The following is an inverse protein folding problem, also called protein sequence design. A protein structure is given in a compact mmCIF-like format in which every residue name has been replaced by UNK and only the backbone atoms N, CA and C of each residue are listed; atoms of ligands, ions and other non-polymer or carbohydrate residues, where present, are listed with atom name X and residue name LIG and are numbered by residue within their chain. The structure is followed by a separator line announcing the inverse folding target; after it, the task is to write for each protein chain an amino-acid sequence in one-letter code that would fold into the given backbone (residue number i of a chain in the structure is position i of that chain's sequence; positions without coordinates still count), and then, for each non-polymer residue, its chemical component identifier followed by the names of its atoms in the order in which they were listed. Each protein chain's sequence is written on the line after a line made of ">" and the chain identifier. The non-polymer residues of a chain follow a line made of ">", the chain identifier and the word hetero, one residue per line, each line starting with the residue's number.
data_IF_708349020025
#
_entry.id   IF_708349020025
#
_cell.length_a   1.000
_cell.length_b   1.000
_cell.length_c   1.000
_cell.angle_alpha   90.00
_cell.angle_beta   90.00
_cell.angle_gamma   90.00
#
_symmetry.space_group_name_H-M   'P 1'
#
loop_
_entity.id
_entity.type
_entity.pdbx_description
1 polymer ?
#
# COMPACT_ATOMS: atom_id res chain seq x y z
N UNK A 1 -1.02 21.54 -0.57
CA UNK A 1 -1.92 21.72 1.18
C UNK A 1 -2.32 20.00 0.79
N UNK A 2 -1.50 18.86 1.05
CA UNK A 2 -1.94 17.71 1.03
C UNK A 2 -3.44 17.34 2.05
N UNK A 3 -4.20 16.96 1.05
CA UNK A 3 -5.80 16.76 1.78
C UNK A 3 -5.28 15.57 2.32
N UNK A 4 -5.85 15.44 3.65
CA UNK A 4 -5.47 14.88 4.76
C UNK A 4 -6.98 14.03 4.85
N UNK A 5 -8.10 13.87 3.63
CA UNK A 5 -8.67 13.18 3.85
C UNK A 5 -8.61 12.31 2.19
N UNK A 6 -8.78 11.00 2.44
CA UNK A 6 -8.85 10.21 0.77
C UNK A 6 -9.56 10.76 -0.28
N UNK A 7 -9.41 10.94 -1.31
CA UNK A 7 -10.34 10.58 -2.64
C UNK A 7 -10.98 9.62 -2.75
N UNK A 8 -12.01 9.03 -3.46
CA UNK A 8 -12.54 8.18 -3.64
C UNK A 8 -11.55 6.96 -4.72
N UNK A 9 -10.74 7.76 -5.41
CA UNK A 9 -10.15 7.17 -6.08
C UNK A 9 -8.38 7.03 -5.19
N UNK A 10 -7.98 7.19 -4.09
CA UNK A 10 -7.14 6.95 -3.25
C UNK A 10 -7.73 6.14 -2.50
N UNK A 11 -9.31 6.12 -2.10
CA UNK A 11 -9.74 4.70 -1.26
C UNK A 11 -9.23 3.96 -2.23
N UNK A 12 -9.87 3.72 -3.04
CA UNK A 12 -9.74 3.08 -4.40
C UNK A 12 -8.12 1.91 -4.44
N UNK A 13 -7.63 2.86 -4.43
CA UNK A 13 -5.85 2.55 -4.80
C UNK A 13 -5.54 1.96 -3.46
N UNK A 14 -5.71 2.44 -2.37
CA UNK A 14 -5.40 1.71 -0.93
C UNK A 14 -5.67 0.38 -1.17
N UNK A 15 -7.22 -0.14 -0.95
CA UNK A 15 -7.27 -1.24 -0.76
C UNK A 15 -6.74 -2.05 -2.29
N UNK A 16 -6.83 -1.35 -3.45
CA UNK A 16 -5.87 -2.44 -4.70
C UNK A 16 -4.42 -2.78 -4.32
N UNK A 17 -3.57 -2.01 -4.02
CA UNK A 17 -2.39 -1.75 -3.67
C UNK A 17 -2.19 -2.40 -2.48
N UNK A 18 -3.34 -2.82 -1.60
CA UNK A 18 -2.92 -3.70 -0.04
C UNK A 18 -2.57 -5.24 -0.42
N UNK A 19 -3.61 -5.32 -1.70
CA UNK A 19 -3.26 -6.73 -2.06
C UNK A 19 -1.79 -7.03 -2.04
N UNK A 20 -0.98 -6.52 -2.42
CA UNK A 20 0.55 -6.34 -2.50
C UNK A 20 0.96 -7.11 -1.56
N UNK A 21 0.03 -7.08 0.33
CA UNK A 21 1.09 -6.88 1.27
C UNK A 21 0.58 -8.38 1.56
N UNK A 22 -0.18 -9.12 0.99
CA UNK A 22 -0.70 -10.45 1.26
C UNK A 22 0.22 -11.21 1.40
N UNK A 23 0.42 -12.58 2.55
CA UNK A 23 1.53 -13.22 3.06
C UNK A 23 1.17 -14.98 1.75
N UNK A 24 0.52 -14.02 0.38
CA UNK A 24 0.14 -15.29 -0.72
C UNK A 24 0.73 -14.91 -1.80
N UNK A 25 1.57 -16.03 -2.38
CA UNK A 25 2.23 -15.76 -3.51
C UNK A 25 1.32 -15.50 -4.88
N UNK A 26 1.50 -13.75 -5.02
CA UNK A 26 0.66 -12.92 -6.29
C UNK A 26 0.85 -13.83 -7.67
N UNK A 27 0.01 -14.44 -8.37
CA UNK A 27 -0.16 -14.92 -9.88
C UNK A 27 0.05 -13.60 -10.62
N UNK A 28 0.44 -13.91 -12.01
CA UNK A 28 0.32 -12.87 -13.02
C UNK A 28 -0.66 -12.13 -13.53
N UNK A 29 -1.53 -13.13 -13.26
CA UNK A 29 -2.96 -12.72 -13.81
C UNK A 29 -3.79 -11.15 -12.12
N UNK A 30 -3.22 -12.11 -11.31
CA UNK A 30 -3.77 -11.09 -10.18
C UNK A 30 -2.84 -9.74 -10.03
N UNK A 31 -1.66 -10.01 -11.10
CA UNK A 31 -0.99 -8.38 -11.12
C UNK A 31 -1.47 -7.38 -11.85
N UNK A 32 -1.88 -8.18 -12.76
CA UNK A 32 -2.85 -7.70 -14.49
C UNK A 32 -3.94 -6.53 -13.99
N UNK A 33 -4.41 -7.69 -13.18
CA UNK A 33 -6.00 -7.15 -12.27
C UNK A 33 -5.82 -5.89 -12.17
N UNK A 34 -4.45 -5.78 -10.50
CA UNK A 34 -4.41 -4.99 -9.84
C UNK A 34 -3.84 -3.31 -11.17
N UNK A 35 -2.51 -3.97 -12.01
CA UNK A 35 -2.23 -2.91 -13.12
C UNK A 35 -3.79 -2.32 -13.91
N UNK A 36 -4.30 -3.30 -14.18
CA UNK A 36 -5.57 -2.81 -14.80
C UNK A 36 -6.66 -1.94 -14.14
N UNK A 37 -7.16 -2.30 -13.01
CA UNK A 37 -8.09 -1.07 -11.58
C UNK A 37 -6.69 -0.31 -11.59
N UNK A 38 -5.72 0.23 -11.20
CA UNK A 38 -5.00 0.81 -10.62
C UNK A 38 -4.81 2.44 -12.14
N UNK A 39 -4.88 1.72 -13.33
CA UNK A 39 -4.89 3.05 -14.27
C UNK A 39 -5.81 3.19 -14.62
N UNK A 40 -7.07 2.66 -14.56
CA UNK A 40 -8.82 3.25 -14.25
C UNK A 40 -8.64 4.27 -13.14
N UNK A 41 -8.18 4.40 -12.23
CA UNK A 41 -8.14 6.03 -11.10
C UNK A 41 -7.85 7.02 -11.74
N UNK A 42 -6.71 6.68 -12.91
CA UNK A 42 -5.87 8.03 -13.42
C UNK A 42 -5.26 8.82 -12.39
N UNK A 43 -5.01 8.08 -11.27
CA UNK A 43 -3.71 8.77 -10.39
C UNK A 43 -2.68 8.93 -11.18
N UNK A 44 -1.75 10.19 -10.63
CA UNK A 44 -0.38 9.96 -11.01
C UNK A 44 0.64 9.26 -10.32
N UNK A 45 1.69 8.17 -11.17
CA UNK A 45 2.68 7.53 -10.57
C UNK A 45 3.09 7.95 -9.18
N UNK A 46 3.45 9.37 -9.02
CA UNK A 46 4.05 9.58 -7.66
C UNK A 46 2.72 9.73 -6.62
N UNK A 47 1.89 9.79 -6.84
CA UNK A 47 0.61 9.53 -5.95
C UNK A 47 0.55 8.04 -4.92
N UNK A 48 0.52 6.97 -6.44
CA UNK A 48 0.46 6.06 -5.96
C UNK A 48 2.04 5.36 -5.09
N UNK A 49 2.72 5.64 -5.48
CA UNK A 49 4.14 5.67 -4.79
C UNK A 49 4.31 6.29 -3.30
N UNK A 50 3.40 7.43 -3.40
CA UNK A 50 3.36 7.88 -1.89
C UNK A 50 2.32 6.68 -1.07
N UNK A 51 1.55 6.73 -1.64
CA UNK A 51 0.28 5.58 -1.04
C UNK A 51 0.62 4.19 -0.51
N UNK A 52 1.60 3.91 -1.31
CA UNK A 52 2.49 2.42 -0.54
C UNK A 52 3.09 2.32 -0.03
N UNK A 53 4.49 3.47 -0.38
CA UNK A 53 5.25 3.72 0.73
C UNK A 53 4.94 3.89 2.16
N UNK A 54 4.05 5.45 1.95
CA UNK A 54 3.99 6.19 3.29
C UNK A 54 2.45 6.28 3.73
N UNK A 55 1.77 5.17 3.16
CA UNK A 55 0.09 5.15 3.24
C UNK A 55 -0.06 3.71 3.93
N UNK A 56 0.04 2.81 2.72
CA UNK A 56 -0.04 1.58 3.36
C UNK A 56 1.08 0.44 4.02
N UNK A 57 2.58 0.68 3.95
CA UNK A 57 3.31 -0.15 3.86
C UNK A 57 3.65 0.04 5.70
N UNK A 58 3.14 1.22 6.34
CA UNK A 58 3.85 1.03 7.52
C UNK A 58 2.21 0.22 8.51
N UNK A 59 1.55 0.25 7.64
CA UNK A 59 0.24 -0.33 8.20
C UNK A 59 0.05 -2.29 8.16
N UNK A 60 0.66 -2.31 6.96
CA UNK A 60 0.53 -3.60 6.20
C UNK A 60 2.08 -4.25 6.29
N UNK A 61 3.53 -3.96 6.90
CA UNK A 61 4.13 -4.47 7.01
C UNK A 61 4.80 -5.66 7.63
N UNK A 62 3.73 -5.42 8.81
CA UNK A 62 3.62 -6.66 10.15
C UNK A 62 2.80 -8.33 9.40
N UNK A 63 2.13 -7.85 8.27
CA UNK A 63 1.70 -9.05 7.86
C UNK A 63 2.93 -9.75 6.73
N UNK A 64 4.01 -9.26 6.33
CA UNK A 64 4.82 -9.45 5.58
C UNK A 64 5.69 -10.73 6.50
N UNK A 65 5.90 -10.58 7.95
CA UNK A 65 6.74 -10.99 8.82
C UNK A 65 6.05 -11.79 9.76
N UNK A 66 4.84 -11.60 9.88
CA UNK A 66 4.16 -12.51 10.80
C UNK A 66 3.27 -13.88 9.84
N UNK A 67 3.99 -14.82 10.23
CA UNK A 67 2.67 -15.80 9.54
C UNK A 67 1.64 -16.42 10.20
N UNK A 68 0.43 -15.38 9.79
CA UNK A 68 -0.76 -15.00 10.30
C UNK A 68 -1.92 -15.74 9.55
N UNK A 69 -1.51 -16.65 9.16
CA UNK A 69 -2.75 -17.57 8.53
C UNK A 69 -2.45 -17.08 6.70
N UNK A 70 -3.79 -17.62 6.55
CA UNK A 70 -4.21 -17.55 4.80
C UNK A 70 -5.00 -16.59 5.10
N UNK A 71 -4.51 -14.95 4.67
CA UNK A 71 -5.46 -13.80 4.86
C UNK A 71 -6.19 -13.58 2.76
N UNK A 72 -7.69 -13.24 2.39
CA UNK A 72 -8.20 -13.48 1.10
C UNK A 72 -8.35 -11.91 1.25
N UNK A 73 -7.47 -11.40 1.87
CA UNK A 73 -7.87 -9.68 1.59
C UNK A 73 -7.64 -9.04 3.45
N UNK A 74 -7.67 -7.30 2.93
CA UNK A 74 -7.81 -6.75 4.43
C UNK A 74 -9.50 -6.14 4.34
N UNK A 75 -9.88 -5.96 5.58
CA UNK A 75 -11.01 -5.25 5.89
C UNK A 75 -10.93 -4.05 5.08
N UNK A 76 -11.72 -3.36 4.33
CA UNK A 76 -11.62 -2.02 3.49
C UNK A 76 -11.87 -0.67 4.69
N UNK A 77 -12.79 -1.04 5.41
CA UNK A 77 -13.37 -0.63 6.71
C UNK A 77 -12.47 0.24 7.30
N UNK A 78 -11.52 -0.71 7.81
CA UNK A 78 -10.20 -1.18 8.78
C UNK A 78 -9.46 -0.65 8.04
N UNK A 79 -8.85 -1.00 6.85
CA UNK A 79 -7.77 -0.10 6.47
C UNK A 79 -8.18 1.15 6.41
N UNK A 80 -9.17 1.85 5.42
CA UNK A 80 -9.15 2.98 5.09
C UNK A 80 -9.20 4.16 6.24
N UNK A 81 -9.70 3.50 7.38
CA UNK A 81 -9.35 4.14 8.77
C UNK A 81 -7.94 4.15 9.08
N UNK A 82 -7.37 3.62 9.39
CA UNK A 82 -6.09 3.44 9.49
C UNK A 82 -4.70 4.52 8.67
N UNK A 83 -5.02 4.13 7.07
CA UNK A 83 -4.99 5.24 6.72
C UNK A 83 -5.58 6.92 6.81
N UNK A 84 -6.25 7.06 6.84
CA UNK A 84 -6.48 8.47 7.44
C UNK A 84 -6.33 8.96 8.80
N UNK A 85 -6.31 7.95 9.70
CA UNK A 85 -5.90 8.36 10.67
C UNK A 85 -4.24 8.62 10.79
N UNK A 86 -3.91 7.90 9.80
CA UNK A 86 -2.14 8.42 10.38
C UNK A 86 -1.98 9.57 9.28
N UNK A 87 -2.68 9.82 8.08
CA UNK A 87 -2.50 10.98 7.73
C UNK A 87 -3.27 12.47 8.05
N UNK A 88 -3.72 12.02 9.30
CA UNK A 88 -4.17 12.90 10.29
C UNK A 88 -3.71 13.12 11.44
N UNK A 89 -2.63 12.74 11.64
CA UNK A 89 -1.51 12.60 13.04
C UNK A 89 -0.37 12.75 12.29
N UNK A 90 0.41 13.71 12.95
CA UNK A 90 2.06 14.19 12.64
C UNK A 90 2.54 13.22 13.37
N UNK A 91 3.59 12.74 11.79
CA UNK A 91 4.52 12.07 12.37
C UNK A 91 5.65 12.20 13.44
N UNK A 92 5.64 11.65 14.48
CA UNK A 92 6.93 11.72 15.56
C UNK A 92 8.54 11.07 14.45
N UNK A 93 9.18 11.75 15.17
CA UNK A 93 10.89 11.77 14.81
C UNK A 93 11.17 10.43 14.83
N UNK A 94 10.73 9.47 15.79
CA UNK A 94 10.81 8.07 15.70
C UNK A 94 10.12 7.35 14.61
N UNK A 95 8.78 7.54 14.68
CA UNK A 95 7.87 6.49 13.85
C UNK A 95 8.53 7.05 12.53
N UNK A 96 9.00 8.22 11.97
CA UNK A 96 9.40 8.22 10.88
C UNK A 96 10.95 7.57 10.35
N UNK A 97 11.67 7.36 11.66
CA UNK A 97 12.77 6.81 11.53
C UNK A 97 12.56 5.54 11.07
N UNK A 98 11.67 4.67 12.00
CA UNK A 98 11.02 3.49 12.08
C UNK A 98 10.69 3.02 11.11
N UNK A 99 9.81 3.51 10.24
CA UNK A 99 8.89 3.63 8.57
C UNK A 99 9.94 3.41 7.62
N UNK A 100 11.07 4.36 7.59
CA UNK A 100 12.16 4.48 6.97
C UNK A 100 13.22 3.10 6.94
N UNK A 101 13.67 2.84 7.75
CA UNK A 101 14.26 1.67 8.77
C UNK A 101 13.70 0.49 7.64
N UNK A 102 11.91 0.04 8.68
CA UNK A 102 11.33 -1.14 8.09
C UNK A 102 11.27 -1.00 6.78
N UNK A 103 11.22 0.25 5.47
CA UNK A 103 10.61 -0.11 4.62
C UNK A 103 12.06 -0.53 3.84
N UNK A 104 13.41 -0.30 4.40
CA UNK A 104 14.81 -0.43 3.56
C UNK A 104 14.92 -2.23 3.76
N UNK A 105 14.13 -2.49 4.58
CA UNK A 105 14.61 -4.23 5.30
C UNK A 105 13.49 -4.70 4.88
N UNK A 106 12.13 -4.19 4.86
CA UNK A 106 11.28 -5.63 4.08
C UNK A 106 10.63 -5.06 2.74
N UNK A 107 10.48 -3.80 1.95
CA UNK A 107 10.72 -3.61 0.97
C UNK A 107 10.75 -4.81 -0.64
N UNK A 108 12.01 -5.52 -0.04
CA UNK A 108 11.84 -6.79 -0.99
C UNK A 108 11.01 -7.70 -1.71
N UNK A 109 9.96 -7.69 -0.63
CA UNK A 109 9.10 -8.01 -0.60
C UNK A 109 7.78 -7.69 -1.75
N UNK A 110 7.69 -6.08 -1.77
CA UNK A 110 6.56 -5.59 -2.16
C UNK A 110 7.52 -4.89 -3.81
N UNK A 111 8.47 -4.09 -3.47
CA UNK A 111 9.08 -3.14 -4.54
C UNK A 111 8.96 -4.38 -5.91
N UNK A 112 9.22 -5.56 -6.30
CA UNK A 112 9.54 -6.17 -7.51
C UNK A 112 7.91 -6.43 -7.93
N UNK A 113 7.00 -6.46 -7.38
CA UNK A 113 5.74 -6.21 -7.95
C UNK A 113 5.12 -4.95 -8.43
N UNK A 114 5.62 -4.25 -7.24
CA UNK A 114 5.13 -3.01 -7.59
C UNK A 114 6.25 -2.07 -8.75
N UNK A 115 7.24 -2.42 -8.71
CA UNK A 115 8.05 -1.74 -10.56
C UNK A 115 7.48 -2.40 -11.97
N UNK A 116 7.00 -4.13 -11.44
CA UNK A 116 6.17 -4.33 -12.71
C UNK A 116 5.26 -3.61 -13.27
N UNK A 117 4.16 -3.72 -11.79
CA UNK A 117 3.30 -2.77 -12.49
C UNK A 117 3.28 -1.25 -12.89
N UNK A 118 4.30 -0.45 -12.37
CA UNK A 118 4.92 0.84 -12.38
C UNK A 118 5.40 1.05 -13.46
N UNK A 119 5.74 0.11 -14.58
CA UNK A 119 6.23 0.28 -15.75
C UNK A 119 4.88 -0.14 -17.02
N UNK A 120 3.83 -0.37 -16.56
CA UNK A 120 3.05 -0.77 -17.11
C UNK A 120 1.41 0.82 -17.16
N UNK A 121 1.75 1.36 -16.06
CA UNK A 121 1.10 2.73 -15.85
C UNK A 121 1.20 3.81 -16.18
#
# INVERSE_FOLDING_TARGET
>A
MTSMALTDAEKSACTTLSHLFLDTEITTEELNSITTSLRALNLPSPTLDRILRYDLFPILYPNIISVAGVWSGFDDYWLLSQVESRRMTEPSRIRTVQDSAMWFLLSGAVKPLWSEIRVKL
#
